data_IF_302774478887
#
_entry.id   IF_302774478887
#
_cell.length_a   1.000
_cell.length_b   1.000
_cell.length_c   1.000
_cell.angle_alpha   90.00
_cell.angle_beta   90.00
_cell.angle_gamma   90.00
#
_symmetry.space_group_name_H-M   'P 1'
#
loop_
_entity.id
_entity.type
_entity.pdbx_description
1 polymer ?
#
# COMPACT_ATOMS: atom_id res chain seq x y z
N UNK A 1 -14.23 -2.75 1.44
CA UNK A 1 -13.30 -2.12 1.37
C UNK A 1 -11.65 -2.55 0.93
N UNK A 2 -11.04 -2.74 -0.03
CA UNK A 2 -9.58 -3.61 -0.17
C UNK A 2 -8.79 -2.74 -0.33
N UNK A 3 -7.51 -2.73 0.47
CA UNK A 3 -6.54 -1.70 0.99
C UNK A 3 -5.11 -2.74 0.19
N UNK A 4 -4.43 -1.39 0.31
CA UNK A 4 -3.12 -1.85 -0.26
C UNK A 4 -2.16 -1.39 0.39
N UNK A 5 -0.94 -1.79 1.22
CA UNK A 5 -0.39 -1.33 2.16
C UNK A 5 0.97 -1.81 1.75
N UNK A 6 1.74 -0.38 1.27
CA UNK A 6 2.97 -0.54 1.05
C UNK A 6 4.09 -0.23 1.90
N UNK A 7 5.13 -1.32 3.02
CA UNK A 7 6.05 -0.89 3.50
C UNK A 7 7.89 -1.57 2.94
N UNK A 8 8.30 -1.22 3.60
CA UNK A 8 10.10 -1.35 3.45
C UNK A 8 10.02 -3.03 3.22
N UNK A 9 9.52 -3.59 4.25
CA UNK A 9 8.88 -5.19 4.10
C UNK A 9 7.55 -5.74 4.71
N UNK A 10 8.01 -6.80 3.90
CA UNK A 10 6.20 -7.53 4.49
C UNK A 10 5.74 -7.67 5.88
N UNK A 11 6.95 -7.60 6.60
CA UNK A 11 6.76 -7.74 8.04
C UNK A 11 5.67 -6.47 8.97
N UNK A 12 6.45 -5.20 8.16
CA UNK A 12 5.93 -3.89 8.65
C UNK A 12 4.63 -3.40 7.97
N UNK A 13 4.57 -4.05 6.43
CA UNK A 13 3.53 -4.10 6.23
C UNK A 13 2.18 -4.46 6.87
N UNK A 14 2.69 -5.74 7.26
CA UNK A 14 1.59 -6.75 8.29
C UNK A 14 1.48 -6.06 9.77
N UNK A 15 1.89 -5.70 10.37
CA UNK A 15 2.54 -4.49 11.68
C UNK A 15 1.07 -3.57 11.21
N UNK A 16 1.32 -2.32 10.17
CA UNK A 16 0.82 -1.72 9.62
C UNK A 16 -0.76 -1.99 9.88
N UNK A 17 -1.11 -2.93 8.88
CA UNK A 17 -2.19 -3.40 8.87
C UNK A 17 -3.30 -4.18 10.08
N UNK A 18 -2.53 -4.47 10.54
CA UNK A 18 -2.98 -4.61 12.38
C UNK A 18 -3.29 -3.75 12.94
N UNK A 19 -2.12 -2.41 13.24
CA UNK A 19 -2.57 -1.40 13.64
C UNK A 19 -3.49 -0.05 13.26
N UNK A 20 -3.88 -0.68 11.92
CA UNK A 20 -4.95 0.38 11.32
C UNK A 20 -6.27 -0.52 11.19
N UNK A 21 -6.64 -1.93 11.73
CA UNK A 21 -7.51 -2.30 12.01
C UNK A 21 -8.44 -2.92 10.42
N UNK A 22 -6.77 -3.56 9.69
CA UNK A 22 -7.21 -3.97 8.34
C UNK A 22 -6.68 -5.95 8.57
N UNK A 23 -6.88 -6.04 9.50
CA UNK A 23 -6.34 -7.65 9.97
C UNK A 23 -7.54 -8.95 9.44
N UNK A 24 -8.57 -7.99 9.49
CA UNK A 24 -9.71 -9.17 9.07
C UNK A 24 -10.21 -8.91 7.74
N UNK A 25 -9.89 -7.94 6.73
CA UNK A 25 -9.95 -7.64 5.41
C UNK A 25 -9.07 -7.94 4.37
N UNK A 26 -9.69 -7.79 3.22
CA UNK A 26 -8.27 -8.25 1.94
C UNK A 26 -7.51 -7.38 1.83
N UNK A 27 -6.40 -7.50 2.10
CA UNK A 27 -5.47 -6.55 2.18
C UNK A 27 -4.19 -7.27 1.37
N UNK A 28 -3.63 -6.53 0.11
CA UNK A 28 -2.34 -6.95 -0.16
C UNK A 28 -0.87 -6.02 0.39
N UNK A 29 -0.33 -6.93 0.78
CA UNK A 29 0.69 -6.16 1.80
C UNK A 29 2.63 -6.57 0.45
N UNK A 30 2.73 -5.02 0.17
CA UNK A 30 3.54 -4.74 -0.89
C UNK A 30 4.88 -4.27 -0.23
N UNK A 31 5.59 -4.75 -0.81
CA UNK A 31 7.44 -4.11 -0.65
C UNK A 31 7.71 -3.37 -1.99
N UNK A 32 8.65 -2.49 -2.20
CA UNK A 32 9.28 -1.77 -3.21
C UNK A 32 9.60 -2.84 -4.18
N UNK A 33 10.63 -4.07 -3.40
CA UNK A 33 10.98 -4.85 -4.39
C UNK A 33 9.91 -5.31 -5.00
N UNK A 34 8.41 -6.03 -4.07
CA UNK A 34 7.72 -6.84 -4.83
C UNK A 34 6.74 -6.07 -5.99
N UNK A 35 7.00 -4.63 -5.60
CA UNK A 35 6.08 -3.70 -7.19
C UNK A 35 7.21 -3.60 -8.26
N UNK A 36 8.47 -3.64 -8.22
CA UNK A 36 9.19 -3.71 -9.44
C UNK A 36 9.37 -4.89 -9.92
N UNK A 37 8.52 -6.40 -9.08
CA UNK A 37 8.73 -7.65 -10.12
C UNK A 37 6.78 -7.85 -10.59
N UNK A 38 6.44 -6.37 -10.31
CA UNK A 38 4.89 -6.16 -11.10
C UNK A 38 3.89 -6.76 -9.70
N UNK A 39 4.24 -6.92 -8.23
CA UNK A 39 3.14 -6.85 -7.88
C UNK A 39 2.22 -5.57 -7.80
N UNK A 40 0.90 -5.64 -7.82
CA UNK A 40 -0.12 -4.25 -7.95
C UNK A 40 -0.52 -4.77 -9.31
N UNK A 41 -0.13 -5.08 -10.37
CA UNK A 41 -0.73 -5.35 -11.66
C UNK A 41 -2.00 -6.31 -11.50
N UNK A 42 -3.08 -5.59 -12.40
CA UNK A 42 -4.34 -6.51 -12.28
C UNK A 42 -5.09 -6.12 -10.72
N UNK A 43 -4.51 -5.82 -9.52
CA UNK A 43 -5.01 -5.52 -8.39
C UNK A 43 -5.80 -4.24 -8.50
N UNK A 44 -7.33 -4.37 -7.44
CA UNK A 44 -8.27 -3.03 -7.47
C UNK A 44 -8.10 -3.26 -5.94
N UNK A 45 -7.62 -1.78 -5.54
CA UNK A 45 -8.34 -1.05 -4.11
C UNK A 45 -8.93 -0.15 -3.81
N UNK A 46 -9.35 0.00 -2.90
CA UNK A 46 -10.47 1.20 -2.36
C UNK A 46 -9.37 1.96 -1.95
N UNK A 47 -8.35 1.92 -1.25
CA UNK A 47 -7.00 2.67 -0.20
C UNK A 47 -5.83 1.95 -0.52
N UNK A 48 -5.18 3.02 -0.89
CA UNK A 48 -3.77 2.76 -0.83
C UNK A 48 -3.24 3.22 0.81
N UNK A 49 -2.23 2.67 1.20
CA UNK A 49 -1.01 3.04 2.42
C UNK A 49 0.12 2.70 1.81
N UNK A 50 0.78 4.02 1.99
CA UNK A 50 2.46 3.92 1.82
C UNK A 50 2.98 4.78 2.85
N UNK A 51 3.56 3.86 3.77
CA UNK A 51 4.66 4.04 5.06
C UNK A 51 5.67 4.97 5.03
N UNK A 52 5.65 6.03 5.64
CA UNK A 52 6.78 7.31 5.22
C UNK A 52 8.17 6.92 5.51
N UNK A 53 8.78 5.74 5.78
CA UNK A 53 9.97 5.76 5.22
C UNK A 53 10.45 4.65 4.25
N UNK A 54 9.18 4.55 3.25
CA UNK A 54 9.48 4.04 1.49
C UNK A 54 9.53 4.83 1.25
N UNK A 55 10.28 4.87 0.15
CA UNK A 55 10.87 5.47 -1.37
C UNK A 55 10.20 3.78 -2.74
N UNK A 56 9.56 4.38 -2.95
CA UNK A 56 8.76 3.46 -4.00
C UNK A 56 9.36 4.20 -5.70
N UNK A 57 10.26 5.46 -5.86
CA UNK A 57 10.26 5.57 -7.39
C UNK A 57 8.85 6.35 -7.77
N UNK A 58 9.25 6.98 -8.77
CA UNK A 58 7.87 7.50 -9.82
C UNK A 58 7.33 5.81 -9.85
N UNK A 59 8.25 5.00 -10.58
CA UNK A 59 7.40 3.80 -11.29
C UNK A 59 6.52 3.18 -10.17
N UNK A 60 6.80 3.16 -9.14
CA UNK A 60 6.21 2.30 -8.37
C UNK A 60 4.65 3.04 -7.37
N UNK A 61 5.22 4.56 -7.56
CA UNK A 61 3.76 5.44 -7.04
C UNK A 61 2.78 4.90 -8.51
N UNK A 62 3.22 5.68 -9.35
CA UNK A 62 2.58 4.70 -11.06
C UNK A 62 1.87 3.50 -10.98
N UNK A 63 2.29 2.10 -10.40
CA UNK A 63 2.19 1.47 -10.38
C UNK A 63 0.36 1.23 -9.32
N UNK A 64 0.91 1.60 -8.26
CA UNK A 64 -0.13 1.56 -7.30
C UNK A 64 -1.09 2.60 -7.64
N UNK A 65 -1.26 3.37 -7.95
CA UNK A 65 -2.21 4.57 -8.64
C UNK A 65 -3.08 3.99 -9.52
N UNK A 66 -2.54 3.00 -9.97
CA UNK A 66 -3.09 1.93 -11.43
C UNK A 66 -4.13 1.15 -10.74
N UNK A 67 -3.94 0.75 -9.62
CA UNK A 67 -4.75 0.19 -9.12
C UNK A 67 -5.92 1.08 -7.79
N UNK A 68 -6.23 1.95 -8.09
CA UNK A 68 -7.34 2.94 -7.69
C UNK A 68 -8.18 3.08 -8.99
N UNK A 69 -7.57 2.97 -10.10
CA UNK A 69 -8.48 3.36 -11.70
C UNK A 69 -9.81 2.08 -11.30
N UNK A 70 -10.78 3.19 -11.53
CA UNK A 70 -12.60 2.43 -11.68
C UNK A 70 -12.46 1.95 -10.43
N UNK A 71 -11.96 2.51 -9.22
CA UNK A 71 -12.79 2.40 -7.93
C UNK A 71 -13.01 3.53 -6.82
N UNK A 72 -12.39 4.89 -8.24
CA UNK A 72 -12.29 6.12 -6.80
C UNK A 72 -11.49 6.01 -5.47
N UNK A 73 -10.88 5.14 -5.41
CA UNK A 73 -10.17 4.98 -4.45
C UNK A 73 -8.85 5.91 -4.42
N UNK A 74 -8.59 6.07 -2.57
CA UNK A 74 -7.46 6.93 -2.15
C UNK A 74 -6.12 6.35 -2.20
N UNK A 75 -5.26 7.62 -2.30
CA UNK A 75 -3.60 7.19 -1.94
C UNK A 75 -2.98 7.90 -0.92
N UNK A 76 -2.62 7.54 0.30
CA UNK A 76 -2.37 8.09 1.46
C UNK A 76 -0.77 7.71 2.02
N UNK A 77 0.26 8.57 2.38
CA UNK A 77 0.95 8.59 3.15
C UNK A 77 1.19 8.54 4.26
N UNK A 78 1.43 7.53 5.26
CA UNK A 78 1.16 7.70 6.89
C UNK A 78 2.61 8.30 6.88
N UNK A 79 2.31 9.41 8.35
CA UNK A 79 3.15 9.36 8.66
C UNK A 79 2.76 9.62 9.98
N UNK A 80 3.89 9.36 11.41
CA UNK A 80 4.09 9.47 12.55
C UNK A 80 3.17 10.99 13.15
N UNK A 81 2.42 10.84 13.90
CA UNK A 81 1.63 12.15 14.73
C UNK A 81 2.72 11.69 15.84
N UNK A 82 4.16 13.03 16.24
CA UNK A 82 4.51 13.23 17.39
C UNK A 82 3.68 13.73 18.32
N UNK A 83 3.90 13.38 19.90
CA UNK A 83 3.01 13.56 20.97
C UNK A 83 4.53 14.60 21.94
#
# INVERSE_FOLDING_TARGET
>A
MRAIIAAHNIARAMQLSCELGFDKRPVALISPRAIKQGAGRGLTADIVLIDDQVDLGADGIETLRSTLIGSGGQMYRLSRVEN
#
